data_IF_250439540195
#
_entry.id   IF_250439540195
#
_cell.length_a   1.000
_cell.length_b   1.000
_cell.length_c   1.000
_cell.angle_alpha   90.00
_cell.angle_beta   90.00
_cell.angle_gamma   90.00
#
_symmetry.space_group_name_H-M   'P 1'
#
loop_
_entity.id
_entity.type
_entity.pdbx_description
1 polymer ?
#
# COMPACT_ATOMS: atom_id res chain seq x y z
N UNK A 1 0.03 -6.07 -8.75
CA UNK A 1 1.13 -6.59 -7.75
C UNK A 1 0.65 -5.79 -6.79
N UNK A 2 0.71 -5.69 -5.98
CA UNK A 2 0.56 -4.81 -4.36
C UNK A 2 2.09 -4.38 -4.66
N UNK A 3 2.29 -3.16 -4.37
CA UNK A 3 3.19 -2.04 -4.03
C UNK A 3 3.34 -1.63 -2.78
N UNK A 4 3.72 -1.75 -1.46
CA UNK A 4 3.54 -1.04 -0.37
C UNK A 4 4.84 -0.15 -0.53
N UNK A 5 4.21 1.20 -0.54
CA UNK A 5 4.89 2.35 -0.22
C UNK A 5 4.80 2.85 1.39
N UNK A 6 6.15 3.13 1.74
CA UNK A 6 6.41 3.88 2.90
C UNK A 6 7.13 5.41 3.02
N UNK A 7 6.76 6.33 3.91
CA UNK A 7 8.36 6.84 3.93
C UNK A 7 9.27 6.74 4.69
N UNK A 8 10.69 7.13 4.06
CA UNK A 8 11.82 6.99 5.16
C UNK A 8 11.75 7.40 6.54
N UNK A 9 11.01 8.61 6.66
CA UNK A 9 10.75 8.52 7.96
C UNK A 9 9.81 8.27 8.82
N UNK A 10 9.45 7.37 8.05
CA UNK A 10 7.73 6.87 8.35
C UNK A 10 7.95 5.38 8.66
N UNK A 11 7.15 5.40 9.71
CA UNK A 11 6.75 3.27 9.76
C UNK A 11 6.10 2.36 9.12
N UNK A 12 4.87 3.86 8.66
CA UNK A 12 3.80 3.46 7.95
C UNK A 12 3.54 2.75 6.60
N UNK A 13 3.16 1.57 6.74
CA UNK A 13 3.12 1.12 4.75
C UNK A 13 1.89 1.44 3.90
N UNK A 14 1.68 1.96 2.96
CA UNK A 14 0.52 2.38 2.43
C UNK A 14 0.74 1.68 1.21
N UNK A 15 0.02 0.74 0.79
CA UNK A 15 -0.05 0.18 -0.35
C UNK A 15 -1.41 0.47 -1.67
N UNK A 16 -2.54 1.41 -1.41
CA UNK A 16 -3.68 1.92 -2.09
C UNK A 16 -3.15 3.13 -2.24
N UNK A 17 -3.20 3.45 -3.78
CA UNK A 17 -2.97 5.05 -4.21
C UNK A 17 -3.98 5.57 -3.59
N UNK A 18 -5.01 5.78 -3.79
CA UNK A 18 -6.39 6.45 -3.17
C UNK A 18 -6.24 6.36 -1.69
N UNK A 19 -5.35 6.25 -0.97
CA UNK A 19 -5.32 6.78 0.19
C UNK A 19 -4.52 7.90 0.58
N UNK A 20 -5.84 8.90 1.90
CA UNK A 20 -5.39 10.26 1.80
C UNK A 20 -3.84 10.26 2.00
N UNK A 21 -3.32 9.57 2.89
CA UNK A 21 -1.93 9.51 3.03
C UNK A 21 -0.85 8.79 2.53
N UNK A 22 -1.27 8.36 1.73
CA UNK A 22 -0.56 7.90 0.62
C UNK A 22 0.68 8.66 -0.05
N UNK A 23 1.89 8.44 0.44
CA UNK A 23 3.69 8.65 0.07
C UNK A 23 3.65 8.78 -1.24
N UNK A 24 4.21 10.38 -1.85
CA UNK A 24 4.25 10.65 -3.10
C UNK A 24 5.39 11.40 -3.07
N UNK A 25 6.69 11.05 -3.20
CA UNK A 25 7.83 11.60 -3.14
C UNK A 25 8.88 10.77 -3.80
N UNK A 26 10.32 11.28 -3.51
CA UNK A 26 11.66 10.39 -4.00
C UNK A 26 12.00 9.99 -2.58
N UNK A 27 11.63 10.31 -1.62
CA UNK A 27 11.89 9.59 -0.20
C UNK A 27 10.84 8.86 0.37
N UNK A 28 10.29 7.54 -1.01
CA UNK A 28 9.83 7.01 -0.75
C UNK A 28 10.04 5.36 -1.14
N UNK A 29 10.02 4.67 0.38
CA UNK A 29 10.59 2.99 -0.14
C UNK A 29 9.30 2.46 -0.47
N UNK A 30 9.64 1.44 -1.41
CA UNK A 30 8.67 0.49 -2.01
C UNK A 30 9.18 -0.90 -2.15
N UNK A 31 8.29 -1.64 -1.51
CA UNK A 31 8.20 -3.08 -1.65
C UNK A 31 7.08 -3.18 -2.30
N UNK A 32 7.41 -4.47 -3.27
CA UNK A 32 6.84 -5.48 -3.97
C UNK A 32 6.04 -6.85 -3.03
N UNK A 33 6.72 -7.17 -1.84
CA UNK A 33 6.15 -7.75 -0.83
C UNK A 33 6.01 -7.15 0.29
N UNK A 34 4.60 -8.15 1.04
CA UNK A 34 4.46 -7.56 2.04
C UNK A 34 5.37 -7.02 2.99
N UNK A 35 5.73 -6.40 3.94
CA UNK A 35 6.74 -5.74 4.97
C UNK A 35 6.74 -6.61 5.64
N UNK A 36 7.76 -7.10 6.47
CA UNK A 36 8.07 -8.11 7.64
C UNK A 36 7.86 -7.32 8.77
N UNK A 37 8.24 -5.82 8.64
CA UNK A 37 8.48 -4.87 9.66
C UNK A 37 7.96 -3.39 9.57
N UNK A 38 7.31 -2.72 10.45
CA UNK A 38 6.50 -1.62 10.50
C UNK A 38 5.08 -1.74 10.17
N UNK A 39 4.14 -0.98 10.58
CA UNK A 39 3.22 -0.40 10.62
C UNK A 39 2.15 -0.94 9.45
N UNK A 40 1.04 -1.33 9.08
CA UNK A 40 0.19 -1.39 8.08
C UNK A 40 -0.93 -0.22 8.06
N UNK A 41 -1.06 1.08 7.16
CA UNK A 41 -2.05 1.99 7.08
C UNK A 41 -3.30 1.52 7.22
N UNK A 42 -3.86 1.52 8.73
CA UNK A 42 -5.28 1.35 8.64
C UNK A 42 -6.54 1.56 7.69
N UNK A 43 -6.29 3.09 6.96
CA UNK A 43 -6.82 3.17 5.91
C UNK A 43 -7.07 2.17 4.87
N UNK A 44 -5.60 1.58 4.21
CA UNK A 44 -5.33 1.16 3.41
C UNK A 44 -6.21 -0.26 3.41
N UNK A 45 -5.89 -0.87 4.86
CA UNK A 45 -6.82 -1.99 5.30
C UNK A 45 -7.95 -2.11 4.98
N UNK A 46 -8.44 -1.17 5.32
CA UNK A 46 -10.45 -0.98 5.23
C UNK A 46 -10.78 -1.02 3.93
N UNK A 47 -9.49 0.00 2.82
CA UNK A 47 -10.14 0.22 1.94
C UNK A 47 -10.09 -1.53 0.77
N UNK A 48 -8.87 -1.85 1.44
CA UNK A 48 -8.60 -3.66 0.71
C UNK A 48 -9.57 -4.36 1.31
N UNK A 49 -9.98 -4.73 2.33
CA UNK A 49 -11.38 -4.94 2.89
C UNK A 49 -12.32 -4.82 2.12
N UNK A 50 -12.94 -3.76 1.55
CA UNK A 50 -14.08 -2.99 0.93
C UNK A 50 -13.77 -3.02 -0.07
N UNK A 51 -12.79 -3.49 -0.81
CA UNK A 51 -12.75 -3.55 -2.26
C UNK A 51 -12.93 -1.45 -3.15
N UNK A 52 -12.12 -0.96 -2.16
CA UNK A 52 -12.20 0.41 -2.49
C UNK A 52 -10.93 0.87 -2.66
N UNK A 53 -9.68 -0.09 -2.46
CA UNK A 53 -8.29 -0.11 -2.67
C UNK A 53 -7.41 0.10 -3.50
N UNK A 54 -7.30 0.88 -4.82
CA UNK A 54 -6.66 0.90 -5.47
C UNK A 54 -5.34 0.43 -5.84
N UNK A 55 -5.10 -0.84 -5.66
CA UNK A 55 -3.86 -1.21 -5.88
C UNK A 55 -3.75 -1.69 -7.22
N UNK A 56 -2.61 -1.55 -8.17
CA UNK A 56 -2.07 -2.08 -9.64
C UNK A 56 -2.23 -3.46 -9.28
N UNK A 57 -3.59 -3.79 -9.37
CA UNK A 57 -3.86 -5.29 -9.44
C UNK A 57 -4.05 -5.64 -10.82
N UNK A 58 -2.75 -6.13 -11.56
CA UNK A 58 -2.64 -6.92 -12.54
C UNK A 58 -2.78 -8.48 -12.43
N UNK A 59 -3.85 -9.34 -11.08
CA UNK A 59 -3.84 -10.68 -10.86
C UNK A 59 -5.07 -10.55 -10.38
N UNK A 60 -6.43 -9.59 -11.32
CA UNK A 60 -7.50 -10.49 -11.55
C UNK A 60 -7.24 -11.84 -12.21
N UNK A 61 -6.78 -12.73 -11.85
CA UNK A 61 -6.93 -14.25 -12.38
C UNK A 61 -7.67 -14.67 -11.33
N UNK A 62 -9.42 -15.13 -11.32
CA UNK A 62 -9.85 -15.66 -12.25
C UNK A 62 -10.63 -16.57 -11.31
N UNK A 63 -11.96 -16.80 -10.91
CA UNK A 63 -12.81 -17.64 -10.80
C UNK A 63 -12.23 -18.93 -9.55
#
# INVERSE_FOLDING_TARGET
>A
MVVYRRKEDSQTWHWCSNCSQYPSGMDVVKRQSRPEYGTLCKECEVKEKTGDCKVDSLFSVRK
#
